data_IF_872352662012
#
_entry.id   IF_872352662012
#
_cell.length_a   1.000
_cell.length_b   1.000
_cell.length_c   1.000
_cell.angle_alpha   90.00
_cell.angle_beta   90.00
_cell.angle_gamma   90.00
#
_symmetry.space_group_name_H-M   'P 1'
#
loop_
_entity.id
_entity.type
_entity.pdbx_description
1 polymer ?
#
# COMPACT_ATOMS: atom_id res chain seq x y z
N UNK A 1 -12.80 7.85 28.96
CA UNK A 1 -11.89 6.83 28.83
C UNK A 1 -12.12 6.17 27.45
N UNK A 2 -13.11 5.52 27.63
CA UNK A 2 -13.90 4.69 26.46
C UNK A 2 -13.77 5.47 25.03
N UNK A 3 -14.63 6.83 25.12
CA UNK A 3 -14.82 7.62 24.19
C UNK A 3 -13.92 8.04 23.38
N UNK A 4 -12.63 7.99 24.02
CA UNK A 4 -10.96 8.78 23.65
C UNK A 4 -10.32 7.51 22.74
N UNK A 5 -10.58 6.41 23.32
CA UNK A 5 -9.76 5.27 23.23
C UNK A 5 -10.66 4.85 21.71
N UNK A 6 -12.21 4.57 21.76
CA UNK A 6 -12.90 4.46 20.81
C UNK A 6 -12.55 5.97 19.11
N UNK A 7 -12.55 6.89 19.82
CA UNK A 7 -11.58 7.84 19.18
C UNK A 7 -10.81 7.81 18.45
N UNK A 8 -9.86 7.53 18.90
CA UNK A 8 -7.97 6.61 18.46
C UNK A 8 -8.33 5.66 18.05
N UNK A 9 -9.17 4.65 17.45
CA UNK A 9 -9.70 3.80 16.73
C UNK A 9 -10.18 4.22 15.66
N UNK A 10 -11.37 5.21 15.38
CA UNK A 10 -12.16 5.71 14.12
C UNK A 10 -10.72 6.72 13.61
N UNK A 11 -10.20 7.25 14.28
CA UNK A 11 -8.98 8.11 13.71
C UNK A 11 -8.09 7.31 12.93
N UNK A 12 -8.11 6.33 13.68
CA UNK A 12 -6.98 5.14 12.61
C UNK A 12 -7.63 4.79 11.67
N UNK A 13 -8.73 4.82 11.39
CA UNK A 13 -9.54 4.11 10.11
C UNK A 13 -9.85 5.40 9.13
N UNK A 14 -9.40 6.83 9.55
CA UNK A 14 -9.74 7.62 8.89
C UNK A 14 -8.47 7.52 8.63
N UNK A 15 -6.92 7.64 8.94
CA UNK A 15 -6.03 7.92 8.55
C UNK A 15 -5.27 7.10 7.33
N UNK A 16 -6.00 5.74 7.29
CA UNK A 16 -5.53 5.06 6.00
C UNK A 16 -6.71 5.52 5.11
N UNK A 17 -7.16 6.28 4.91
CA UNK A 17 -8.20 7.17 3.58
C UNK A 17 -7.15 8.81 3.21
N UNK A 18 -5.75 8.71 4.05
CA UNK A 18 -5.29 9.73 3.76
C UNK A 18 -4.70 9.04 1.98
N UNK A 19 -4.40 10.36 1.75
CA UNK A 19 -4.03 10.95 0.08
C UNK A 19 -2.80 9.66 -0.33
N UNK A 20 -1.67 9.73 0.30
CA UNK A 20 -0.43 8.60 0.40
C UNK A 20 -1.30 7.38 0.50
N UNK A 21 -1.83 6.70 1.58
CA UNK A 21 -2.31 5.63 1.97
C UNK A 21 -2.97 5.17 0.76
N UNK A 22 -4.19 5.97 0.36
CA UNK A 22 -4.93 5.76 -1.05
C UNK A 22 -4.07 5.56 -2.08
N UNK A 23 -3.03 5.85 -2.27
CA UNK A 23 -2.01 5.69 -3.57
C UNK A 23 -1.31 4.52 -3.46
N UNK A 24 -0.93 4.24 -2.04
CA UNK A 24 0.26 3.16 -2.28
C UNK A 24 -0.66 1.81 -1.94
N UNK A 25 -2.11 1.72 -1.26
CA UNK A 25 -2.96 0.58 -1.50
C UNK A 25 -3.32 0.38 -2.84
N UNK A 26 -3.90 1.30 -3.38
CA UNK A 26 -4.33 1.45 -5.19
C UNK A 26 -3.35 0.53 -5.72
N UNK A 27 -1.76 1.29 -5.71
CA UNK A 27 -0.95 0.81 -6.64
C UNK A 27 -0.16 -1.24 -6.34
N UNK A 28 -0.54 -1.10 -5.28
CA UNK A 28 -0.58 -2.43 -5.00
C UNK A 28 -1.54 -3.09 -5.01
N UNK A 29 -3.33 -2.81 -5.11
CA UNK A 29 -3.76 -3.43 -5.48
C UNK A 29 -3.97 -3.83 -7.16
N UNK A 30 -3.55 -2.84 -8.30
CA UNK A 30 -3.68 -2.32 -9.48
C UNK A 30 -2.34 -4.13 -9.95
N UNK A 31 -1.93 -4.56 -9.04
CA UNK A 31 -1.19 -5.47 -9.52
C UNK A 31 -1.33 -6.89 -8.79
N UNK A 32 -2.77 -6.97 -8.69
CA UNK A 32 -3.11 -8.24 -8.11
C UNK A 32 -4.26 -8.63 -8.76
N UNK A 33 -5.04 -9.89 -8.82
CA UNK A 33 -5.83 -10.40 -9.16
C UNK A 33 -7.11 -10.67 -8.63
N UNK A 34 -6.75 -10.74 -7.27
CA UNK A 34 -7.88 -11.52 -6.18
C UNK A 34 -8.11 -10.67 -5.43
N UNK A 35 -9.14 -10.08 -5.18
CA UNK A 35 -9.86 -9.61 -3.73
C UNK A 35 -9.06 -10.22 -2.16
N UNK A 36 -9.07 -11.05 -2.18
CA UNK A 36 -8.74 -11.91 -0.62
C UNK A 36 -6.95 -11.68 -0.66
N UNK A 37 -6.36 -11.76 -1.89
CA UNK A 37 -5.36 -11.47 -2.03
C UNK A 37 -4.78 -9.51 -1.78
N UNK A 38 -5.50 -9.18 -2.34
CA UNK A 38 -5.36 -7.24 -2.26
C UNK A 38 -5.74 -7.47 -0.66
N UNK A 39 -6.35 -7.38 0.21
CA UNK A 39 -6.87 -7.62 1.05
C UNK A 39 -5.95 -7.80 2.12
N UNK A 40 -5.24 -8.86 1.94
CA UNK A 40 -4.05 -9.50 2.75
C UNK A 40 -2.75 -8.80 2.45
N UNK A 41 -2.25 -8.04 1.44
CA UNK A 41 -1.99 -7.17 1.44
C UNK A 41 -1.73 -5.84 2.21
N UNK A 42 -3.40 -5.30 1.93
CA UNK A 42 -3.75 -4.45 3.02
C UNK A 42 -3.18 -4.47 4.78
N UNK A 43 -3.42 -6.06 4.99
CA UNK A 43 -3.39 -6.00 6.64
C UNK A 43 -2.26 -6.40 6.80
N UNK A 44 -1.19 -7.12 5.83
CA UNK A 44 0.31 -6.55 5.99
C UNK A 44 0.68 -5.73 5.69
N UNK A 45 0.46 -4.53 4.71
CA UNK A 45 1.19 -2.90 4.79
C UNK A 45 0.66 -2.45 6.08
N UNK A 46 -0.55 -2.89 6.37
CA UNK A 46 -0.99 -2.45 7.80
C UNK A 46 -0.38 -2.37 9.24
N UNK A 47 0.02 -3.98 9.32
CA UNK A 47 0.42 -4.60 10.16
C UNK A 47 1.89 -3.57 10.34
N UNK A 48 3.21 -3.52 9.39
CA UNK A 48 3.77 -2.79 9.00
C UNK A 48 3.98 -1.17 9.79
N UNK A 49 3.00 -0.44 9.22
CA UNK A 49 2.49 0.59 9.48
C UNK A 49 2.34 0.68 11.03
N UNK A 50 1.43 0.43 11.28
CA UNK A 50 1.15 0.37 13.12
C UNK A 50 2.39 0.02 14.05
N UNK A 51 2.92 -1.25 13.44
CA UNK A 51 4.47 -1.43 14.47
C UNK A 51 5.24 -0.17 14.71
N UNK A 52 5.47 0.66 13.06
CA UNK A 52 6.02 1.50 13.48
C UNK A 52 5.77 2.74 14.35
N UNK A 53 4.56 3.27 13.99
CA UNK A 53 3.90 3.86 14.67
C UNK A 53 4.00 3.86 16.23
N UNK A 54 3.57 2.15 16.80
CA UNK A 54 3.70 1.98 18.08
C UNK A 54 5.21 2.30 18.73
N UNK A 55 5.93 2.12 18.03
CA UNK A 55 7.46 1.73 18.40
C UNK A 55 7.83 3.77 18.36
N UNK A 56 7.89 3.96 17.41
CA UNK A 56 8.38 5.91 17.34
C UNK A 56 7.41 6.69 18.15
N UNK A 57 6.08 6.52 18.36
CA UNK A 57 5.31 7.27 19.26
C UNK A 57 4.88 7.01 20.28
N UNK A 58 5.40 5.52 20.75
CA UNK A 58 5.31 5.07 21.73
C UNK A 58 6.47 5.63 22.47
N UNK A 59 8.04 5.30 21.61
CA UNK A 59 9.12 5.86 22.64
C UNK A 59 9.08 7.11 22.66
N UNK A 60 8.32 8.30 21.91
CA UNK A 60 8.15 9.77 22.28
C UNK A 60 7.36 9.81 23.51
N UNK A 61 6.29 9.37 23.37
CA UNK A 61 5.22 9.36 24.99
C UNK A 61 6.00 8.95 26.04
N UNK A 62 6.84 7.76 26.12
CA UNK A 62 7.58 7.27 27.18
C UNK A 62 8.80 8.34 27.52
N UNK A 63 9.68 8.72 26.19
CA UNK A 63 10.74 9.65 26.55
C UNK A 63 10.43 11.26 26.98
N UNK A 64 9.06 11.51 26.70
CA UNK A 64 8.45 12.63 26.65
C UNK A 64 9.02 13.71 25.69
N UNK A 65 9.44 13.44 24.61
CA UNK A 65 10.31 14.08 23.40
C UNK A 65 9.59 13.91 22.57
N UNK A 66 8.86 15.33 21.77
CA UNK A 66 8.85 15.30 20.34
C UNK A 66 9.69 14.74 19.38
N UNK A 67 9.10 13.70 18.29
CA UNK A 67 10.10 13.18 17.44
C UNK A 67 10.53 14.71 16.53
N UNK A 68 11.85 14.92 16.62
CA UNK A 68 12.33 16.19 15.85
C UNK A 68 12.22 16.34 14.12
N UNK A 69 12.01 17.61 13.80
CA UNK A 69 12.08 17.62 12.27
C UNK A 69 12.96 17.55 11.48
N UNK A 70 14.30 17.69 12.14
CA UNK A 70 14.82 17.05 11.36
C UNK A 70 15.10 15.21 11.21
N UNK A 71 14.60 14.57 12.02
CA UNK A 71 14.10 13.12 11.95
C UNK A 71 12.81 13.27 10.86
N UNK A 72 11.64 13.96 11.28
CA UNK A 72 10.46 13.35 10.59
C UNK A 72 10.38 13.94 9.23
N UNK A 73 11.06 15.13 8.51
CA UNK A 73 11.25 15.70 7.13
C UNK A 73 12.24 14.25 6.25
N UNK A 74 13.04 13.88 6.42
CA UNK A 74 13.58 13.72 5.85
C UNK A 74 12.85 11.84 5.54
N UNK A 75 12.05 11.24 6.94
CA UNK A 75 11.21 10.09 6.87
C UNK A 75 10.18 10.15 5.66
N UNK A 76 8.96 11.80 5.64
CA UNK A 76 8.17 11.96 4.90
C UNK A 76 9.05 11.75 3.62
N UNK A 77 9.67 12.62 3.43
CA UNK A 77 10.77 12.76 2.34
C UNK A 77 10.98 11.05 1.39
N UNK A 78 11.52 10.76 2.40
CA UNK A 78 11.40 8.80 1.67
C UNK A 78 10.29 8.09 1.68
N UNK A 79 9.10 8.79 2.31
CA UNK A 79 7.95 7.91 1.96
C UNK A 79 7.40 8.48 -0.12
N UNK A 80 7.36 10.35 0.24
CA UNK A 80 7.60 10.61 -1.02
C UNK A 80 8.19 9.80 -2.09
N UNK A 81 9.64 9.54 -2.07
CA UNK A 81 10.43 8.59 -3.03
C UNK A 81 9.93 7.61 -2.99
N UNK A 82 9.32 6.83 -2.20
CA UNK A 82 8.89 5.74 -2.45
C UNK A 82 7.66 5.36 -3.31
N UNK A 83 6.53 6.43 -3.11
CA UNK A 83 5.56 6.42 -4.23
C UNK A 83 5.83 6.81 -5.20
N UNK A 84 6.62 7.79 -5.43
CA UNK A 84 6.96 8.00 -6.92
C UNK A 84 7.86 7.09 -7.90
N UNK A 85 8.46 5.74 -6.69
CA UNK A 85 8.78 4.57 -7.50
C UNK A 85 8.00 3.61 -7.52
N UNK A 86 7.51 3.46 -6.64
CA UNK A 86 5.33 2.30 -6.78
C UNK A 86 4.73 2.91 -7.92
N UNK A 87 4.62 4.11 -8.39
CA UNK A 87 3.95 4.61 -9.25
C UNK A 87 4.24 4.35 -10.41
N UNK A 88 5.83 5.12 -10.61
CA UNK A 88 6.76 4.35 -12.15
C UNK A 88 7.17 3.12 -12.17
N UNK A 89 7.06 2.28 -11.51
CA UNK A 89 7.60 0.80 -11.41
C UNK A 89 5.91 -0.34 -12.03
N UNK A 90 4.89 0.50 -12.05
CA UNK A 90 3.38 0.45 -12.24
C UNK A 90 3.34 0.53 -13.53
N UNK A 91 3.62 1.90 -13.85
CA UNK A 91 3.62 2.31 -15.59
C UNK A 91 4.16 1.98 -16.43
N UNK A 92 5.61 1.84 -16.14
CA UNK A 92 6.98 0.64 -16.23
C UNK A 92 6.45 -0.68 -17.28
N UNK A 93 5.82 -1.32 -16.09
CA UNK A 93 5.50 -2.28 -16.48
C UNK A 93 4.24 -2.38 -17.23
N UNK A 94 3.43 -1.67 -17.34
CA UNK A 94 2.03 -1.31 -18.27
C UNK A 94 2.37 -0.83 -19.36
N UNK A 95 3.56 -0.21 -19.66
CA UNK A 95 4.37 -0.19 -21.20
C UNK A 95 5.08 -1.18 -21.68
N UNK A 96 5.86 -2.17 -20.56
CA UNK A 96 6.88 -3.17 -21.35
C UNK A 96 5.99 -4.42 -21.04
N UNK A 97 4.94 -4.42 -20.49
CA UNK A 97 4.03 -5.46 -20.66
C UNK A 97 2.83 -5.33 -22.02
N UNK A 98 3.12 -4.37 -22.96
CA UNK A 98 2.52 -4.36 -24.21
C UNK A 98 3.22 -5.48 -25.25
N UNK A 99 3.16 -7.02 -24.39
CA UNK A 99 3.60 -7.98 -25.31
C UNK A 99 2.68 -8.87 -25.94
N UNK A 100 2.01 -8.92 -26.95
CA UNK A 100 1.24 -9.79 -27.71
C UNK A 100 0.05 -10.85 -26.73
N UNK A 101 -1.33 -10.92 -27.35
CA UNK A 101 -2.46 -11.82 -27.12
C UNK A 101 -2.54 -12.76 -28.12
N UNK A 102 -1.99 -14.00 -28.58
CA UNK A 102 -2.05 -15.15 -29.06
C UNK A 102 -3.70 -15.62 -28.80
N UNK A 103 -4.01 -15.97 -29.43
CA UNK A 103 -5.33 -17.11 -29.48
C UNK A 103 -4.63 -18.56 -30.08
N UNK A 104 -4.46 -19.61 -29.42
CA UNK A 104 -4.83 -20.81 -29.64
C UNK A 104 -5.86 -21.29 -29.78
N UNK A 105 -5.68 -22.28 -30.78
CA UNK A 105 -6.74 -23.31 -31.51
C UNK A 105 -6.27 -24.76 -31.34
N UNK A 106 -6.77 -25.39 -30.38
CA UNK A 106 -6.37 -26.78 -30.27
C UNK A 106 -6.64 -27.32 -31.29
N UNK A 107 -6.57 -28.42 -31.73
CA UNK A 107 -7.24 -29.80 -32.89
C UNK A 107 -8.50 -30.11 -32.49
N UNK A 108 -8.50 -29.75 -31.64
CA UNK A 108 -9.99 -30.45 -30.86
C UNK A 108 -11.54 -29.35 -30.94
N UNK A 109 -10.43 -28.25 -31.57
CA UNK A 109 -11.78 -26.93 -31.65
C UNK A 109 -11.84 -25.79 -30.96
N UNK A 110 -11.45 -26.42 -29.33
CA UNK A 110 -11.42 -25.13 -28.43
C UNK A 110 -10.49 -24.04 -28.64
N UNK A 111 -10.96 -22.66 -28.67
CA UNK A 111 -10.50 -21.37 -28.91
C UNK A 111 -10.21 -20.87 -27.14
N UNK A 112 -9.16 -20.88 -26.96
CA UNK A 112 -8.96 -20.34 -25.54
C UNK A 112 -7.81 -19.05 -25.84
N UNK A 113 -7.58 -17.76 -24.70
CA UNK A 113 -6.70 -17.04 -24.71
C UNK A 113 -6.04 -16.77 -23.29
N UNK A 114 -4.81 -17.42 -23.73
CA UNK A 114 -3.45 -17.30 -22.23
C UNK A 114 -3.08 -15.81 -22.48
N UNK A 115 -3.14 -15.54 -21.33
CA UNK A 115 -1.90 -14.08 -21.06
C UNK A 115 -0.13 -14.46 -20.63
N UNK A 116 0.87 -14.46 -21.35
CA UNK A 116 2.27 -14.92 -21.09
C UNK A 116 2.79 -13.51 -21.16
N UNK A 117 3.83 -13.19 -20.17
CA UNK A 117 5.09 -11.98 -20.61
C UNK A 117 6.28 -13.02 -20.95
N UNK A 118 7.14 -12.98 -21.73
CA UNK A 118 8.46 -12.86 -22.13
C UNK A 118 9.25 -12.11 -21.50
N UNK A 119 9.30 -12.10 -20.76
CA UNK A 119 10.84 -11.79 -19.95
C UNK A 119 12.10 -12.28 -20.32
N UNK A 120 12.54 -12.92 -21.60
CA UNK A 120 13.83 -13.60 -21.69
C UNK A 120 13.61 -15.00 -21.63
N UNK A 121 12.69 -16.13 -22.19
CA UNK A 121 13.29 -17.34 -22.23
C UNK A 121 12.84 -17.80 -23.82
N UNK A 122 13.92 -18.28 -24.65
CA UNK A 122 14.11 -19.10 -25.70
C UNK A 122 14.41 -20.44 -25.08
N UNK A 123 13.54 -20.83 -24.52
CA UNK A 123 13.57 -22.36 -24.61
C UNK A 123 12.02 -23.31 -25.05
N UNK A 124 12.11 -24.30 -25.72
CA UNK A 124 11.02 -25.03 -26.10
C UNK A 124 10.40 -25.68 -25.44
N UNK A 125 9.17 -25.68 -25.59
CA UNK A 125 8.19 -26.15 -24.89
C UNK A 125 8.20 -27.71 -24.89
N UNK A 126 8.05 -28.14 -24.06
CA UNK A 126 7.54 -29.21 -23.24
C UNK A 126 8.05 -29.94 -21.76
N UNK A 127 7.73 -29.04 -21.02
CA UNK A 127 7.58 -29.09 -19.51
C UNK A 127 6.08 -28.54 -18.53
N UNK A 128 6.01 -28.96 -17.88
CA UNK A 128 4.49 -28.62 -17.25
C UNK A 128 4.43 -28.01 -16.85
N UNK A 129 4.05 -26.64 -17.32
CA UNK A 129 4.30 -25.55 -16.45
C UNK A 129 4.15 -25.46 -14.22
N UNK A 130 5.26 -25.61 -14.01
CA UNK A 130 5.28 -25.69 -12.33
C UNK A 130 4.41 -23.78 -11.85
N UNK A 131 3.24 -23.90 -12.31
CA UNK A 131 3.14 -22.38 -11.37
C UNK A 131 3.22 -22.73 -9.62
N UNK A 132 4.41 -21.84 -9.70
CA UNK A 132 5.05 -21.73 -8.14
C UNK A 132 4.04 -20.57 -7.54
N UNK A 133 3.19 -21.03 -6.93
CA UNK A 133 2.59 -20.36 -6.17
C UNK A 133 3.98 -20.18 -4.96
N UNK A 134 4.54 -18.63 -4.72
CA UNK A 134 5.23 -18.01 -3.95
C UNK A 134 4.48 -17.97 -2.67
N UNK A 135 4.43 -19.18 -1.62
CA UNK A 135 3.81 -19.02 -0.05
C UNK A 135 5.04 -18.46 0.96
N UNK A 136 5.57 -17.35 -0.24
CA UNK A 136 7.13 -16.57 0.69
C UNK A 136 5.91 -15.74 1.66
N UNK A 137 6.34 -15.32 3.19
CA UNK A 137 5.81 -14.16 3.76
C UNK A 137 6.18 -13.05 2.80
N UNK A 138 4.96 -11.99 3.03
CA UNK A 138 4.73 -10.81 2.29
C UNK A 138 5.77 -9.35 2.97
N UNK A 139 6.88 -9.67 2.45
CA UNK A 139 8.33 -9.04 2.64
C UNK A 139 7.99 -7.62 2.73
N UNK A 140 7.84 -7.37 1.35
CA UNK A 140 8.24 -6.19 0.26
C UNK A 140 7.14 -5.28 0.89
N UNK A 141 5.42 -5.47 1.16
CA UNK A 141 4.17 -5.33 1.55
C UNK A 141 4.70 -4.79 3.00
N UNK A 142 5.42 -5.69 4.31
CA UNK A 142 5.22 -5.01 5.17
C UNK A 142 6.32 -4.12 5.42
N UNK A 143 7.53 -3.99 4.60
CA UNK A 143 8.88 -3.05 4.58
C UNK A 143 7.89 -1.65 3.76
N UNK A 144 7.49 -1.55 2.82
CA UNK A 144 6.58 -0.05 2.95
C UNK A 144 5.66 0.04 3.71
N UNK A 145 5.05 -0.65 4.67
CA UNK A 145 4.07 -0.55 5.45
C UNK A 145 4.86 0.31 7.02
N UNK A 146 5.93 -0.31 7.18
CA UNK A 146 7.86 0.25 8.50
C UNK A 146 8.21 1.51 7.32
N UNK A 147 7.85 1.79 6.48
CA UNK A 147 8.33 3.37 5.64
C UNK A 147 7.20 3.95 5.99
N UNK A 148 6.07 3.55 5.56
CA UNK A 148 4.76 4.33 5.77
C UNK A 148 4.59 5.01 6.94
N UNK A 149 4.72 4.29 8.12
CA UNK A 149 4.47 4.22 9.33
C UNK A 149 6.11 5.06 10.09
N UNK A 150 7.11 5.20 9.20
CA UNK A 150 8.09 6.42 9.61
C UNK A 150 7.54 8.00 9.21
N UNK A 151 6.72 7.87 8.43
CA UNK A 151 6.09 9.30 8.23
C UNK A 151 4.85 9.35 8.27
N UNK A 152 4.86 10.83 8.51
CA UNK A 152 3.34 10.79 8.89
C UNK A 152 3.00 10.87 10.46
N UNK A 153 3.86 9.97 11.29
CA UNK A 153 3.81 10.15 12.63
C UNK A 153 3.61 11.52 13.62
N UNK A 154 4.25 12.49 12.72
CA UNK A 154 4.25 13.96 13.81
C UNK A 154 2.75 14.47 14.00
N UNK A 155 1.53 13.94 13.36
CA UNK A 155 0.36 14.81 13.40
C UNK A 155 -0.54 14.03 14.28
N UNK A 156 -0.18 12.94 14.26
CA UNK A 156 -0.39 11.72 15.51
C UNK A 156 0.13 11.77 16.92
N UNK A 157 2.15 11.85 16.87
CA UNK A 157 2.25 12.11 18.03
C UNK A 157 1.43 13.32 18.63
N UNK A 158 1.64 14.31 17.86
CA UNK A 158 0.75 15.96 18.43
C UNK A 158 -0.59 15.22 19.16
N UNK A 159 -1.58 14.67 18.38
CA UNK A 159 -2.42 14.43 18.67
C UNK A 159 -2.63 13.49 20.35
N UNK A 160 -1.68 12.20 19.91
CA UNK A 160 -1.61 11.47 21.18
C UNK A 160 -1.27 12.44 22.24
N UNK A 161 -0.24 13.36 22.59
CA UNK A 161 0.60 13.94 23.41
C UNK A 161 -0.43 14.94 23.89
N UNK A 162 -1.31 15.24 23.03
CA UNK A 162 -2.14 16.19 23.44
C UNK A 162 -3.71 15.70 24.43
N UNK A 163 -3.91 14.86 24.17
CA UNK A 163 -5.22 14.05 24.26
C UNK A 163 -4.75 13.19 25.59
N UNK A 164 -4.00 12.89 25.82
CA UNK A 164 -3.28 11.71 27.22
C UNK A 164 -3.02 12.46 28.34
N UNK A 165 -4.18 12.61 29.67
CA UNK A 165 -3.63 12.41 30.67
C UNK A 165 -1.95 11.79 31.52
N UNK A 166 -1.95 10.81 30.95
CA UNK A 166 -0.87 9.89 31.58
C UNK A 166 -0.44 9.27 30.04
N UNK A 167 1.11 8.84 30.13
CA UNK A 167 1.76 7.84 29.48
C UNK A 167 1.04 6.62 28.88
N UNK A 168 0.49 6.03 29.93
CA UNK A 168 -0.15 4.36 29.78
C UNK A 168 -1.46 5.18 28.85
N UNK A 169 -2.22 6.06 28.90
CA UNK A 169 -3.19 6.33 28.42
C UNK A 169 -2.98 6.68 26.40
N UNK A 170 -1.82 7.08 26.52
CA UNK A 170 -1.10 7.57 25.15
C UNK A 170 -0.79 6.37 24.47
N UNK A 171 -0.10 5.50 25.38
CA UNK A 171 0.24 4.31 24.82
C UNK A 171 -0.67 3.59 24.27
N UNK A 172 -2.02 3.21 25.17
CA UNK A 172 -3.31 2.51 24.56
C UNK A 172 -3.83 3.03 23.32
N UNK A 173 -3.78 4.76 23.29
CA UNK A 173 -4.93 5.31 22.88
C UNK A 173 -3.34 5.10 21.18
N UNK A 174 -2.26 5.10 20.84
CA UNK A 174 -1.83 4.57 19.96
C UNK A 174 -1.89 3.18 19.38
N UNK A 175 -1.98 2.28 20.53
CA UNK A 175 -2.41 0.53 19.70
C UNK A 175 -3.52 0.94 19.41
N UNK A 176 -4.83 1.31 19.76
CA UNK A 176 -6.04 1.15 19.20
C UNK A 176 -5.84 1.77 17.81
N UNK A 177 -5.77 3.20 17.83
CA UNK A 177 -5.39 3.97 16.76
C UNK A 177 -4.64 2.81 15.70
N UNK A 178 -3.76 2.34 15.27
CA UNK A 178 -2.44 1.57 15.05
C UNK A 178 -3.41 0.67 14.92
N UNK A 179 -4.28 -0.38 15.49
CA UNK A 179 -5.33 -1.18 14.81
C UNK A 179 -6.35 -0.64 14.21
N UNK A 180 -7.55 0.58 14.34
CA UNK A 180 -8.39 1.15 13.47
C UNK A 180 -7.57 1.11 12.20
N UNK A 181 -6.18 1.87 11.55
CA UNK A 181 -5.60 2.19 10.81
C UNK A 181 -5.19 0.96 10.09
N UNK A 182 -4.76 -0.42 10.72
CA UNK A 182 -4.67 -1.75 10.06
C UNK A 182 -6.00 -1.96 9.34
N UNK A 183 -7.47 -2.04 10.27
CA UNK A 183 -8.22 -2.33 9.72
C UNK A 183 -8.71 -1.42 9.01
N UNK A 184 -8.67 -0.29 9.08
CA UNK A 184 -9.37 0.68 7.63
C UNK A 184 -8.11 0.53 6.45
N UNK A 185 -7.05 0.34 6.26
CA UNK A 185 -6.81 -0.25 5.46
C UNK A 185 -6.50 -1.53 4.58
N UNK A 186 -7.15 -2.33 5.53
CA UNK A 186 -7.69 -3.43 4.91
C UNK A 186 -9.21 -3.48 4.25
N UNK A 187 -9.87 -2.31 4.78
CA UNK A 187 -11.33 -2.37 4.15
C UNK A 187 -11.37 -1.75 2.92
N UNK A 188 -9.95 -0.31 2.94
CA UNK A 188 -9.78 0.14 1.97
C UNK A 188 -9.68 -0.25 0.49
N UNK A 189 -8.63 -1.15 1.04
CA UNK A 189 -8.05 -2.47 0.27
C UNK A 189 -8.98 -3.59 -0.36
N UNK A 190 -10.12 -3.99 0.20
CA UNK A 190 -11.27 -4.47 -0.11
C UNK A 190 -12.25 -3.14 -0.92
N UNK A 191 -12.28 -2.18 -0.83
CA UNK A 191 -13.47 -1.57 -1.49
C UNK A 191 -12.66 -1.10 -2.87
N UNK A 192 -10.89 -0.81 -3.05
CA UNK A 192 -10.44 -0.25 -4.24
C UNK A 192 -10.47 -1.64 -5.37
N UNK A 193 -10.19 -3.13 -4.29
CA UNK A 193 -9.83 -4.31 -4.79
C UNK A 193 -11.35 -4.39 -6.49
N UNK A 194 -12.58 -4.35 -6.17
CA UNK A 194 -13.66 -4.68 -6.31
C UNK A 194 -13.60 -4.13 -7.74
N UNK A 195 -13.47 -2.79 -7.94
CA UNK A 195 -13.61 -2.24 -9.34
C UNK A 195 -12.59 -2.81 -9.92
N UNK A 196 -11.05 -2.79 -9.81
CA UNK A 196 -9.89 -3.29 -10.26
C UNK A 196 -10.11 -4.59 -10.81
N UNK A 197 -10.61 -5.77 -9.77
CA UNK A 197 -11.22 -7.15 -10.12
C UNK A 197 -12.08 -7.21 -11.08
N UNK A 198 -13.37 -6.21 -10.95
CA UNK A 198 -14.32 -6.48 -11.87
C UNK A 198 -14.04 -6.06 -13.11
N UNK A 199 -13.21 -4.99 -13.40
CA UNK A 199 -12.79 -4.35 -14.77
C UNK A 199 -11.62 -5.29 -15.47
N UNK A 200 -10.44 -5.81 -14.76
CA UNK A 200 -9.90 -7.00 -15.19
C UNK A 200 -10.50 -8.04 -16.32
N UNK A 201 -12.15 -7.95 -15.61
CA UNK A 201 -12.73 -10.09 -16.14
C UNK A 201 -13.25 -9.49 -17.74
N UNK A 202 -13.48 -8.08 -17.67
CA UNK A 202 -14.16 -7.78 -19.11
C UNK A 202 -13.58 -6.49 -19.96
N UNK A 203 -13.49 -5.57 -19.27
CA UNK A 203 -13.27 -4.14 -19.57
C UNK A 203 -11.59 -3.93 -19.52
N UNK A 204 -10.90 -4.48 -20.51
CA UNK A 204 -9.38 -4.17 -20.33
C UNK A 204 -8.78 -3.05 -20.80
N UNK A 205 -9.55 -2.23 -21.78
CA UNK A 205 -9.36 -0.62 -21.72
C UNK A 205 -9.15 0.26 -20.61
N UNK A 206 -10.83 -0.09 -19.85
CA UNK A 206 -10.95 0.46 -18.39
C UNK A 206 -10.09 0.20 -17.50
N UNK A 207 -9.41 -0.90 -17.25
CA UNK A 207 -8.98 -1.81 -16.47
C UNK A 207 -7.52 -0.79 -16.42
N UNK A 208 -6.73 -1.00 -17.41
CA UNK A 208 -5.41 -0.24 -18.34
C UNK A 208 -5.70 1.41 -18.11
N UNK A 209 -6.87 1.70 -18.34
CA UNK A 209 -6.93 3.32 -17.91
C UNK A 209 -6.86 3.60 -16.55
N UNK A 210 -7.48 2.63 -15.56
CA UNK A 210 -7.69 2.62 -13.97
C UNK A 210 -6.03 2.66 -13.66
N UNK A 211 -5.28 1.59 -14.03
CA UNK A 211 -3.90 1.33 -13.84
C UNK A 211 -2.58 2.75 -14.02
N UNK A 212 -3.39 3.36 -14.83
CA UNK A 212 -2.91 4.55 -15.65
C UNK A 212 -2.88 5.85 -14.78
N UNK A 213 -4.23 5.61 -14.72
CA UNK A 213 -4.78 6.73 -13.70
C UNK A 213 -4.04 6.84 -12.18
N UNK A 214 -4.10 5.25 -11.47
CA UNK A 214 -3.36 5.04 -10.32
C UNK A 214 -1.66 5.16 -10.10
N UNK A 215 -1.25 5.09 -11.40
CA UNK A 215 0.48 5.02 -11.26
C UNK A 215 0.28 6.92 -11.58
N UNK A 216 -0.15 7.62 -12.46
CA UNK A 216 0.60 8.66 -12.52
C UNK A 216 -0.51 9.87 -11.01
N UNK A 217 -1.09 9.18 -10.24
CA UNK A 217 -1.65 10.00 -9.47
C UNK A 217 -0.87 9.42 -8.26
N UNK A 218 -0.25 8.36 -7.80
CA UNK A 218 0.67 8.30 -7.14
C UNK A 218 2.21 8.83 -7.17
N UNK A 219 2.42 9.10 -8.75
CA UNK A 219 4.09 9.84 -9.00
C UNK A 219 3.69 11.79 -8.39
N UNK A 220 2.36 11.64 -8.99
CA UNK A 220 1.93 12.83 -8.71
C UNK A 220 1.98 13.25 -7.18
N UNK A 221 1.48 12.48 -6.09
CA UNK A 221 1.42 12.52 -4.95
C UNK A 221 2.87 12.58 -4.53
N UNK A 222 3.19 11.72 -4.57
CA UNK A 222 4.66 11.14 -3.99
C UNK A 222 6.03 12.31 -4.66
N UNK A 223 5.59 13.15 -5.58
CA UNK A 223 6.64 14.56 -5.90
C UNK A 223 5.89 15.74 -5.48
N UNK A 224 4.91 15.71 -4.91
CA UNK A 224 4.16 17.02 -3.99
C UNK A 224 4.64 17.07 -2.56
N UNK A 225 4.62 15.11 -2.07
CA UNK A 225 5.42 15.24 -0.64
C UNK A 225 7.01 15.49 -0.95
N UNK A 226 7.46 15.10 -1.98
CA UNK A 226 8.66 15.69 -1.69
C UNK A 226 9.23 16.89 -1.82
N UNK A 227 8.39 17.66 -2.26
CA UNK A 227 8.87 19.38 -2.56
C UNK A 227 7.93 19.59 -1.55
N UNK A 228 7.00 19.38 -0.71
CA UNK A 228 6.65 20.27 0.46
C UNK A 228 7.29 19.34 1.51
N UNK A 229 8.50 18.61 1.43
CA UNK A 229 9.29 18.25 2.73
C UNK A 229 10.68 18.61 2.39
N UNK A 230 11.03 17.95 1.39
CA UNK A 230 12.60 18.44 0.56
C UNK A 230 13.15 19.96 0.37
N UNK A 231 11.84 20.53 -0.08
CA UNK A 231 12.31 21.55 -0.94
C UNK A 231 11.67 23.04 -0.24
N UNK A 232 10.51 22.69 0.66
CA UNK A 232 9.97 24.09 1.36
C UNK A 232 10.25 24.16 2.83
#
# INVERSE_FOLDING_TARGET
MFAILGLGFLLGMQHALEVDHIAAVSTIAARRSGIRDIVKHGLTWGLGHTLTLFLFAGAAIVLGHAIPDHIAEPLEGAVGIMLVGLGAHLLWRLWRDRVHVHVHQHGDGTRHVHLHSHAGQVARHDAPAAHRHEHGFRWRTLIVGLMHGMAGSAALLVLAVSQAPTPTQGLLYVALFGLGSMVGMGALSAAIAVPLVISARGLTVVNRGLQIAVGVLTIVIGLHTIQATLLG
#
